data_IF_760540575840
#
_entry.id   IF_760540575840
#
_cell.length_a   1.000
_cell.length_b   1.000
_cell.length_c   1.000
_cell.angle_alpha   90.00
_cell.angle_beta   90.00
_cell.angle_gamma   90.00
#
_symmetry.space_group_name_H-M   'P 1'
#
loop_
_entity.id
_entity.type
_entity.pdbx_description
1 polymer ?
#
# COMPACT_ATOMS: atom_id res chain seq x y z
N UNK A 1 23.12 3.37 1.36
CA UNK A 1 22.25 4.18 1.84
C UNK A 1 21.05 3.82 1.28
N UNK A 2 20.10 3.07 1.66
CA UNK A 2 19.07 3.29 0.76
C UNK A 2 17.99 3.19 1.60
N UNK A 3 17.44 4.61 0.26
CA UNK A 3 15.93 5.36 0.76
C UNK A 3 14.65 4.35 0.39
N UNK A 4 13.65 4.20 1.59
CA UNK A 4 12.42 3.61 1.05
C UNK A 4 11.33 5.07 0.40
N UNK A 5 11.11 5.31 -0.61
CA UNK A 5 10.08 6.46 -1.35
C UNK A 5 9.30 5.86 -1.55
N UNK A 6 8.44 6.91 -1.03
CA UNK A 6 7.12 6.65 -1.36
C UNK A 6 6.53 7.20 -2.42
N UNK A 7 5.84 6.35 -3.26
CA UNK A 7 4.40 6.40 -4.39
C UNK A 7 3.37 7.20 -4.60
N UNK A 8 3.14 7.42 -5.44
CA UNK A 8 0.96 7.83 -5.41
C UNK A 8 0.62 6.52 -5.26
N UNK A 9 -0.39 6.63 -4.46
CA UNK A 9 -1.92 5.50 -4.77
C UNK A 9 -2.41 5.33 -6.37
N UNK A 10 -2.39 6.14 -6.85
CA UNK A 10 -2.79 5.68 -8.36
C UNK A 10 -2.44 7.08 -9.15
N UNK A 11 -2.93 7.23 -10.71
CA UNK A 11 -2.63 8.45 -11.32
C UNK A 11 -3.42 9.55 -10.96
N UNK A 12 -2.06 10.80 -10.66
CA UNK A 12 -3.03 12.17 -10.14
C UNK A 12 -2.29 13.16 -10.89
N UNK A 13 -2.85 14.87 -11.75
CA UNK A 13 -2.01 15.65 -11.63
C UNK A 13 -0.63 15.69 -11.23
N UNK A 14 -0.02 15.61 -11.10
CA UNK A 14 1.19 16.63 -10.65
C UNK A 14 1.62 15.30 -9.01
N UNK A 15 2.75 14.94 -8.65
CA UNK A 15 2.95 14.63 -7.82
C UNK A 15 3.02 15.49 -6.10
N UNK A 16 3.60 16.17 -6.44
CA UNK A 16 3.27 17.69 -5.57
C UNK A 16 2.49 17.82 -4.83
N UNK A 17 0.83 17.68 -4.66
CA UNK A 17 -0.17 17.35 -4.13
C UNK A 17 -0.01 16.06 -3.21
N UNK A 18 0.94 15.21 -3.49
CA UNK A 18 0.78 13.61 -2.35
C UNK A 18 2.16 14.30 -1.71
N UNK A 19 3.19 14.30 -2.45
CA UNK A 19 4.88 13.64 -2.40
C UNK A 19 5.06 14.81 -1.59
N UNK A 20 5.82 15.10 0.10
CA UNK A 20 6.87 16.24 0.25
C UNK A 20 7.68 16.89 -0.53
N UNK A 21 8.17 17.73 -0.90
CA UNK A 21 9.80 17.88 -1.69
C UNK A 21 10.57 17.74 -0.96
N UNK A 22 10.96 16.95 -0.02
CA UNK A 22 11.94 16.22 0.56
C UNK A 22 12.23 14.95 -0.47
N UNK A 23 10.87 14.31 -0.99
CA UNK A 23 11.24 13.37 -1.55
C UNK A 23 11.82 13.63 -3.60
N UNK A 24 11.91 14.79 -3.89
CA UNK A 24 11.94 15.29 -5.47
C UNK A 24 12.95 15.27 -4.69
N UNK A 25 14.09 15.99 -3.84
CA UNK A 25 15.45 16.09 -3.51
C UNK A 25 16.00 14.45 -3.16
N UNK A 26 15.33 13.31 -2.33
CA UNK A 26 15.76 12.60 -2.83
C UNK A 26 16.12 11.78 -4.27
N UNK A 27 14.54 11.84 -4.65
CA UNK A 27 14.82 11.28 -5.94
C UNK A 27 15.66 11.69 -7.26
N UNK A 28 15.88 13.11 -7.23
CA UNK A 28 16.72 14.00 -8.12
C UNK A 28 18.30 13.38 -7.63
N UNK A 29 18.73 12.95 -6.32
CA UNK A 29 20.02 12.59 -6.23
C UNK A 29 20.38 11.00 -6.10
N UNK A 30 19.40 10.57 -6.46
CA UNK A 30 19.74 9.29 -6.60
C UNK A 30 20.73 8.83 -7.19
N UNK A 31 21.42 7.68 -7.11
CA UNK A 31 22.67 6.81 -8.27
C UNK A 31 21.72 5.49 -8.84
N UNK A 32 21.03 5.04 -8.22
CA UNK A 32 20.06 3.70 -8.61
C UNK A 32 18.76 3.75 -8.08
N UNK A 33 18.07 2.85 -8.74
CA UNK A 33 16.98 2.41 -8.31
C UNK A 33 16.14 0.80 -8.26
N UNK A 34 15.41 0.52 -7.24
CA UNK A 34 15.05 -0.84 -7.18
C UNK A 34 13.67 -0.65 -7.15
N UNK A 35 12.84 -1.39 -8.09
CA UNK A 35 11.52 -1.16 -8.34
C UNK A 35 10.73 -3.23 -8.69
N UNK A 36 9.36 -2.93 -8.45
CA UNK A 36 9.29 -4.53 -8.79
C UNK A 36 8.99 -4.07 -10.35
N UNK A 37 8.78 -3.53 -11.21
CA UNK A 37 9.71 -3.80 -12.46
C UNK A 37 10.18 -2.68 -13.26
N UNK A 38 10.37 -2.75 -14.06
CA UNK A 38 10.95 -1.01 -14.83
C UNK A 38 10.39 -0.18 -15.64
N UNK A 39 9.29 -0.94 -15.76
CA UNK A 39 8.21 0.52 -16.08
C UNK A 39 7.83 0.67 -14.89
N UNK A 40 7.39 0.43 -13.97
CA UNK A 40 6.67 1.47 -12.56
C UNK A 40 8.11 2.46 -12.36
N UNK A 41 9.16 1.98 -12.33
CA UNK A 41 10.27 2.49 -11.80
C UNK A 41 10.59 3.82 -12.71
N UNK A 42 10.25 3.48 -14.26
CA UNK A 42 10.37 4.48 -15.17
C UNK A 42 9.53 5.54 -14.95
N UNK A 43 8.10 4.85 -14.89
CA UNK A 43 6.87 5.81 -14.14
C UNK A 43 7.49 7.01 -13.41
N UNK A 44 7.68 6.04 -12.27
CA UNK A 44 7.99 6.31 -11.12
C UNK A 44 9.45 7.84 -11.45
N UNK A 45 10.02 7.70 -12.10
CA UNK A 45 10.86 8.72 -12.09
C UNK A 45 11.16 9.65 -13.08
N UNK A 46 10.26 9.68 -13.49
CA UNK A 46 9.58 10.70 -14.73
C UNK A 46 9.02 11.34 -14.52
N UNK A 47 8.30 11.47 -12.94
CA UNK A 47 7.54 12.35 -12.31
C UNK A 47 8.78 13.34 -11.66
N UNK A 48 10.22 13.69 -11.67
CA UNK A 48 10.75 14.22 -10.78
C UNK A 48 11.54 15.32 -12.01
N UNK A 49 12.50 16.32 -11.58
CA UNK A 49 13.42 16.73 -12.24
C UNK A 49 14.83 16.28 -12.02
N UNK A 50 15.24 16.20 -12.70
CA UNK A 50 16.99 15.98 -12.32
C UNK A 50 17.74 17.04 -12.94
N UNK A 51 18.96 17.56 -12.46
CA UNK A 51 19.76 18.13 -12.99
C UNK A 51 20.81 18.49 -14.01
N UNK A 52 20.41 18.81 -15.05
CA UNK A 52 21.78 18.76 -16.48
C UNK A 52 22.94 18.44 -16.00
N UNK A 53 23.62 17.44 -16.60
CA UNK A 53 23.12 16.70 -17.74
C UNK A 53 22.16 15.63 -17.35
N UNK A 54 22.20 14.69 -15.80
CA UNK A 54 21.61 13.60 -15.58
C UNK A 54 19.76 13.93 -16.49
N UNK A 55 19.16 12.54 -16.42
CA UNK A 55 18.15 12.79 -16.17
C UNK A 55 17.20 11.70 -15.88
N UNK A 56 16.14 11.09 -15.86
CA UNK A 56 15.45 10.19 -15.56
C UNK A 56 15.70 8.92 -15.81
N UNK A 57 16.72 8.75 -16.91
CA UNK A 57 16.92 7.60 -17.99
C UNK A 57 18.32 6.94 -17.93
N UNK A 58 19.49 7.81 -16.19
CA UNK A 58 20.86 7.55 -16.55
C UNK A 58 20.33 6.82 -15.17
N UNK A 59 19.37 6.49 -14.38
CA UNK A 59 19.30 5.95 -13.01
C UNK A 59 18.98 4.64 -13.61
N UNK A 60 20.03 3.40 -13.46
CA UNK A 60 19.64 1.95 -13.47
C UNK A 60 18.57 1.78 -12.74
N UNK A 61 17.96 0.48 -13.01
CA UNK A 61 16.26 0.00 -12.67
C UNK A 61 17.06 -1.60 -12.07
N UNK A 62 17.12 -1.78 -10.88
CA UNK A 62 17.34 -3.50 -10.50
C UNK A 62 15.88 -4.10 -9.98
N UNK A 63 15.54 -5.15 -10.27
CA UNK A 63 14.12 -5.84 -9.59
C UNK A 63 13.64 -6.26 -8.63
N UNK A 64 13.03 -6.03 -7.60
CA UNK A 64 12.86 -6.87 -6.51
C UNK A 64 11.44 -6.75 -6.42
N UNK A 65 10.67 -8.36 -6.62
CA UNK A 65 9.58 -8.54 -6.43
C UNK A 65 8.94 -9.90 -5.81
N UNK A 66 8.06 -10.44 -6.37
CA UNK A 66 7.05 -12.05 -5.61
C UNK A 66 8.09 -12.85 -6.17
N UNK A 67 8.69 -13.01 -7.76
CA UNK A 67 9.59 -13.87 -7.99
C UNK A 67 11.19 -13.65 -7.76
N UNK A 68 11.74 -12.82 -7.05
CA UNK A 68 13.35 -12.40 -6.69
C UNK A 68 13.09 -13.40 -5.62
N UNK A 69 14.62 -14.18 -5.94
CA UNK A 69 15.11 -15.21 -4.93
C UNK A 69 15.57 -14.97 -4.03
N UNK A 70 16.14 -15.33 -2.81
CA UNK A 70 17.45 -14.88 -1.67
C UNK A 70 18.98 -14.67 -2.25
N UNK A 71 19.12 -15.15 -3.43
CA UNK A 71 20.45 -15.44 -4.22
C UNK A 71 20.66 -13.94 -5.03
N UNK A 72 19.34 -14.18 -5.70
CA UNK A 72 19.60 -12.36 -6.52
C UNK A 72 19.15 -11.10 -5.31
N UNK A 73 18.43 -11.34 -4.46
CA UNK A 73 18.50 -10.35 -2.74
C UNK A 73 19.99 -10.19 -2.73
N UNK A 74 20.68 -11.48 -2.22
CA UNK A 74 21.77 -10.79 -2.05
C UNK A 74 22.84 -10.32 -2.73
N UNK A 75 22.76 -10.87 -3.93
CA UNK A 75 23.52 -9.92 -5.16
C UNK A 75 23.01 -8.61 -5.40
N UNK A 76 22.02 -8.08 -4.81
CA UNK A 76 21.57 -6.89 -5.27
C UNK A 76 22.00 -5.80 -3.95
N UNK A 77 21.73 -6.70 -2.57
CA UNK A 77 22.52 -5.93 -1.59
C UNK A 77 24.02 -5.94 -1.28
N UNK A 78 24.98 -6.74 -2.16
CA UNK A 78 26.40 -6.48 -2.20
C UNK A 78 26.76 -5.33 -2.85
N UNK A 79 25.23 -4.92 -4.16
CA UNK A 79 25.75 -3.68 -4.26
C UNK A 79 25.36 -2.44 -4.19
N UNK A 80 24.08 -2.29 -2.92
CA UNK A 80 23.92 -2.08 -1.80
C UNK A 80 24.76 -0.77 -1.25
N UNK A 81 25.58 -1.95 -0.51
CA UNK A 81 26.51 -2.02 0.45
C UNK A 81 27.76 -1.05 -0.09
N UNK A 82 27.76 -0.77 -1.12
CA UNK A 82 28.95 -0.41 -1.85
C UNK A 82 29.31 1.42 -1.78
N UNK A 83 27.97 1.90 -0.99
CA UNK A 83 27.93 3.55 -0.69
C UNK A 83 27.23 4.14 -1.59
N UNK A 84 26.71 3.70 -2.35
CA UNK A 84 25.36 4.81 -3.59
C UNK A 84 24.81 4.93 -2.84
N UNK A 85 23.49 5.94 -3.42
CA UNK A 85 22.18 6.21 -3.25
C UNK A 85 21.22 5.42 -3.38
N UNK A 86 20.32 4.56 -2.98
CA UNK A 86 19.83 3.64 -3.62
C UNK A 86 18.51 4.28 -3.03
N UNK A 87 17.10 4.09 -3.91
CA UNK A 87 16.43 4.10 -3.84
C UNK A 87 15.26 3.05 -3.98
N UNK A 88 14.25 2.45 -3.13
CA UNK A 88 13.57 1.42 -3.24
C UNK A 88 12.14 1.99 -3.58
N UNK A 89 11.06 1.60 -4.23
CA UNK A 89 10.04 2.25 -4.70
C UNK A 89 9.10 0.54 -4.95
N UNK A 90 7.61 1.06 -4.62
CA UNK A 90 6.69 -0.41 -4.89
C UNK A 90 5.64 0.52 -5.59
N UNK A 91 4.68 -0.46 -6.70
CA UNK A 91 4.20 0.66 -7.39
C UNK A 91 3.07 1.35 -6.73
N UNK A 92 3.00 1.45 -6.07
CA UNK A 92 1.91 2.05 -5.08
C UNK A 92 2.14 2.42 -3.44
N UNK A 93 2.04 3.60 -3.21
CA UNK A 93 1.78 3.76 -1.48
C UNK A 93 3.50 3.83 -1.09
N UNK A 94 3.41 3.79 0.25
CA UNK A 94 4.72 3.17 0.99
C UNK A 94 5.20 2.08 0.77
N UNK A 95 6.27 1.35 -0.01
CA UNK A 95 7.30 0.49 0.11
C UNK A 95 7.62 -0.14 1.35
N UNK A 96 7.73 -1.57 1.70
CA UNK A 96 7.78 -2.69 2.17
C UNK A 96 6.24 -2.93 2.62
N UNK A 97 4.93 -2.43 2.66
CA UNK A 97 3.74 -2.39 3.56
C UNK A 97 2.66 -2.94 2.36
N UNK A 98 2.67 -4.44 2.59
CA UNK A 98 2.11 -4.93 1.80
C UNK A 98 2.29 -4.95 0.50
N UNK A 99 3.62 -4.80 0.12
CA UNK A 99 4.48 -5.16 -0.97
C UNK A 99 5.78 -5.76 -0.60
N UNK A 100 6.46 -6.08 -1.47
CA UNK A 100 7.66 -6.64 -1.53
C UNK A 100 8.64 -5.41 -1.09
N UNK A 101 10.26 -6.20 -0.28
CA UNK A 101 10.86 -5.15 0.17
C UNK A 101 11.08 -5.32 0.97
N UNK A 102 10.04 -5.89 2.29
CA UNK A 102 10.77 -6.03 3.98
C UNK A 102 11.76 -6.84 3.68
N UNK A 103 11.71 -7.51 3.71
CA UNK A 103 13.01 -9.06 3.84
C UNK A 103 14.23 -7.87 3.56
N UNK A 104 14.17 -7.66 1.99
CA UNK A 104 15.39 -6.70 1.65
C UNK A 104 16.05 -5.65 2.90
N UNK A 105 15.18 -5.30 3.10
CA UNK A 105 14.84 -4.10 4.28
C UNK A 105 15.88 -4.59 5.34
N UNK A 106 15.49 -5.69 6.01
CA UNK A 106 15.79 -6.40 7.18
C UNK A 106 17.17 -6.83 6.72
N UNK A 107 17.58 -7.27 5.47
CA UNK A 107 18.79 -7.95 5.28
C UNK A 107 19.97 -6.46 4.46
N UNK A 108 19.62 -5.65 4.15
CA UNK A 108 20.39 -4.09 4.59
C UNK A 108 20.52 -3.83 5.92
N UNK A 109 19.96 -3.78 7.04
CA UNK A 109 20.04 -3.10 8.14
C UNK A 109 20.99 -4.64 8.78
N UNK A 110 20.46 -6.01 8.66
CA UNK A 110 22.02 -7.04 9.19
C UNK A 110 23.13 -6.58 8.59
N UNK A 111 23.23 -5.73 7.16
CA UNK A 111 24.29 -5.62 6.80
C UNK A 111 25.08 -4.26 6.66
N UNK A 112 24.70 -3.14 7.94
CA UNK A 112 24.81 -2.23 8.44
C UNK A 112 24.36 -1.06 7.51
N UNK A 113 23.68 -1.57 6.56
CA UNK A 113 23.16 -0.31 5.22
C UNK A 113 22.51 0.93 6.09
N UNK A 114 22.37 2.02 6.23
CA UNK A 114 21.80 3.11 6.85
C UNK A 114 20.35 2.98 5.67
N UNK A 115 19.27 2.57 6.32
CA UNK A 115 18.21 3.05 5.68
C UNK A 115 17.36 4.22 5.82
N UNK A 116 17.07 4.96 5.19
CA UNK A 116 16.22 6.51 5.51
C UNK A 116 14.57 6.10 4.41
N UNK A 117 13.58 6.03 5.36
CA UNK A 117 12.19 6.16 4.97
C UNK A 117 11.70 7.69 4.83
N UNK A 118 11.24 8.03 3.45
CA UNK A 118 10.30 9.49 3.31
C UNK A 118 8.61 9.42 3.26
N UNK A 119 8.36 10.56 4.00
CA UNK A 119 7.03 9.87 4.18
C UNK A 119 6.25 10.31 3.12
N UNK A 120 4.86 9.68 2.69
CA UNK A 120 4.18 9.62 1.71
C UNK A 120 3.01 8.46 2.02
N UNK A 121 1.88 8.78 1.26
CA UNK A 121 0.84 8.53 1.16
C UNK A 121 0.39 6.77 1.69
N UNK A 122 -0.27 6.34 2.66
CA UNK A 122 -0.59 5.03 2.73
C UNK A 122 -1.93 4.63 3.29
N UNK A 123 -2.83 3.91 1.47
CA UNK A 123 -4.17 3.55 1.83
C UNK A 123 -4.65 3.22 3.16
N UNK A 124 -3.85 2.01 3.70
CA UNK A 124 -3.94 1.29 5.00
C UNK A 124 -4.47 2.95 5.88
N UNK A 125 -3.58 3.68 6.12
CA UNK A 125 -3.44 4.89 6.81
C UNK A 125 -4.40 5.92 6.59
N UNK A 126 -4.67 6.21 5.76
CA UNK A 126 -5.85 7.17 4.71
C UNK A 126 -6.96 6.40 5.67
N UNK A 127 -7.17 5.51 5.10
CA UNK A 127 -8.58 4.46 4.71
C UNK A 127 -8.76 4.59 6.75
N UNK A 128 -7.99 4.31 7.70
CA UNK A 128 -8.40 4.53 9.12
C UNK A 128 -8.49 5.31 9.31
N UNK A 129 -8.25 6.70 9.12
CA UNK A 129 -8.28 8.52 8.98
C UNK A 129 -9.68 8.39 8.78
N UNK A 130 -9.67 8.19 8.16
CA UNK A 130 -11.06 8.71 6.74
C UNK A 130 -12.30 7.91 7.23
N UNK A 131 -12.24 6.80 7.82
CA UNK A 131 -13.24 5.81 8.37
C UNK A 131 -14.49 6.15 9.24
N UNK A 132 -13.18 7.22 10.46
CA UNK A 132 -13.85 7.60 12.09
C UNK A 132 -14.04 6.46 12.96
N UNK A 133 -13.71 5.65 12.42
CA UNK A 133 -13.68 4.12 13.32
C UNK A 133 -12.35 3.80 14.48
N UNK A 134 -11.57 4.73 14.23
CA UNK A 134 -10.96 5.15 15.68
C UNK A 134 -9.13 4.33 15.15
N UNK A 135 -8.39 4.89 15.37
CA UNK A 135 -6.85 4.74 14.91
C UNK A 135 -5.89 4.33 16.04
N UNK A 136 -6.23 3.66 17.56
CA UNK A 136 -5.56 3.39 18.29
C UNK A 136 -5.17 2.45 18.47
N UNK A 137 -6.17 1.50 17.97
CA UNK A 137 -6.09 0.12 18.30
C UNK A 137 -6.71 -0.65 16.83
N UNK A 138 -5.59 -0.78 16.24
CA UNK A 138 -5.99 -1.37 14.77
C UNK A 138 -5.06 -3.05 14.09
N UNK A 139 -5.47 -3.56 13.16
CA UNK A 139 -4.77 -4.64 12.99
C UNK A 139 -5.15 -5.03 11.14
N UNK A 140 -4.30 -4.98 10.41
CA UNK A 140 -4.21 -4.50 8.47
C UNK A 140 -4.05 -6.09 8.79
N UNK A 141 -5.06 -6.87 8.23
CA UNK A 141 -4.61 -8.54 7.64
C UNK A 141 -4.03 -8.76 6.25
N UNK A 142 -3.69 -7.73 5.94
CA UNK A 142 -3.09 -7.64 4.01
C UNK A 142 -4.66 -8.43 3.18
N UNK A 143 -4.38 -9.53 2.34
CA UNK A 143 -5.19 -9.72 1.36
C UNK A 143 -5.97 -11.18 2.20
N UNK A 144 -7.57 -10.91 1.81
CA UNK A 144 -8.30 -12.01 2.23
C UNK A 144 -8.10 -13.40 1.36
N UNK A 145 -8.64 -14.41 1.98
CA UNK A 145 -8.27 -15.70 1.30
C UNK A 145 -9.23 -15.72 -0.40
N UNK A 146 -8.97 -16.25 -1.04
CA UNK A 146 -9.28 -16.23 -2.51
C UNK A 146 -10.79 -17.55 -2.38
N UNK A 147 -10.35 -18.55 -1.30
CA UNK A 147 -11.76 -19.55 -1.03
C UNK A 147 -12.48 -19.14 -0.32
N UNK A 148 -14.21 -18.81 -0.75
CA UNK A 148 -14.95 -18.17 -0.29
C UNK A 148 -15.16 -18.90 1.10
N UNK A 149 -15.07 -20.30 1.41
CA UNK A 149 -15.51 -20.93 2.86
C UNK A 149 -14.35 -20.02 3.96
N UNK A 150 -13.08 -20.42 3.20
CA UNK A 150 -12.39 -19.74 4.70
C UNK A 150 -12.26 -18.37 4.55
N UNK A 151 -12.62 -17.38 3.57
CA UNK A 151 -12.64 -15.51 3.70
C UNK A 151 -14.14 -15.46 4.50
N UNK A 152 -15.11 -16.20 4.58
CA UNK A 152 -16.17 -16.36 5.42
C UNK A 152 -16.04 -16.38 6.62
N UNK A 153 -15.13 -17.32 6.86
CA UNK A 153 -14.87 -17.69 8.51
C UNK A 153 -13.80 -16.84 9.15
N UNK A 154 -13.12 -16.31 7.90
CA UNK A 154 -11.57 -15.18 8.57
C UNK A 154 -13.02 -13.93 8.86
N UNK A 155 -13.84 -13.57 8.29
CA UNK A 155 -14.39 -12.23 8.28
C UNK A 155 -15.61 -12.17 9.44
N UNK A 156 -15.66 -13.38 10.00
CA UNK A 156 -16.71 -13.54 11.36
C UNK A 156 -15.47 -13.32 12.06
N UNK A 157 -14.12 -14.50 12.24
CA UNK A 157 -13.43 -14.13 13.32
C UNK A 157 -12.95 -12.78 13.96
N UNK A 158 -12.58 -11.90 12.73
CA UNK A 158 -12.34 -10.76 12.53
C UNK A 158 -13.20 -9.94 13.19
N UNK A 159 -14.75 -9.88 13.03
CA UNK A 159 -15.79 -9.57 13.70
C UNK A 159 -15.45 -9.83 14.95
N UNK A 160 -15.50 -11.08 15.75
CA UNK A 160 -15.73 -11.15 16.84
C UNK A 160 -14.29 -10.96 17.63
N UNK A 161 -13.47 -10.93 17.31
CA UNK A 161 -11.82 -10.30 17.49
C UNK A 161 -12.33 -8.81 17.93
N UNK A 162 -12.20 -8.15 16.56
CA UNK A 162 -12.33 -6.46 16.96
C UNK A 162 -13.23 -6.21 18.07
N UNK A 163 -14.54 -7.23 18.03
CA UNK A 163 -15.94 -6.47 19.14
C UNK A 163 -15.04 -6.59 21.03
N UNK A 164 -13.99 -7.57 20.92
CA UNK A 164 -13.78 -8.12 21.83
C UNK A 164 -12.72 -7.57 22.32
N UNK A 165 -11.61 -6.89 21.12
CA UNK A 165 -10.75 -6.05 21.52
C UNK A 165 -10.91 -4.95 21.30
N UNK A 166 -11.86 -4.53 21.10
CA UNK A 166 -11.88 -3.00 20.49
C UNK A 166 -11.44 -2.38 19.70
N UNK A 167 -11.09 -2.94 18.36
CA UNK A 167 -10.17 -3.16 17.34
C UNK A 167 -10.48 -2.85 16.34
N UNK A 168 -9.91 -1.51 15.11
CA UNK A 168 -10.32 -1.91 14.08
C UNK A 168 -9.84 -3.09 13.22
N UNK A 169 -10.05 -3.57 12.11
CA UNK A 169 -9.67 -4.46 11.45
C UNK A 169 -9.52 -3.90 9.69
N UNK A 170 -8.31 -3.66 9.19
CA UNK A 170 -8.37 -3.70 8.05
C UNK A 170 -7.71 -4.32 6.96
N UNK A 171 -8.30 -4.37 5.80
CA UNK A 171 -7.84 -5.52 4.84
C UNK A 171 -8.28 -5.34 3.31
N UNK A 172 -7.93 -5.85 2.17
CA UNK A 172 -7.96 -5.46 1.03
C UNK A 172 -8.22 -6.74 0.31
N UNK A 173 -8.62 -6.65 -1.05
CA UNK A 173 -8.64 -7.30 -2.28
C UNK A 173 -8.34 -7.23 -3.26
N UNK A 174 -8.01 -8.12 -4.45
CA UNK A 174 -7.41 -7.83 -5.96
C UNK A 174 -9.05 -6.76 -6.22
N UNK A 175 -8.85 -5.89 -6.98
CA UNK A 175 -9.54 -4.39 -7.32
C UNK A 175 -11.04 -5.55 -8.41
N UNK A 176 -10.90 -6.38 -8.62
CA UNK A 176 -11.88 -7.07 -9.91
C UNK A 176 -12.57 -7.95 -8.54
N UNK A 177 -12.57 -8.29 -7.30
CA UNK A 177 -13.20 -9.11 -6.28
C UNK A 177 -13.63 -8.42 -5.23
N UNK A 178 -13.58 -6.49 -5.48
CA UNK A 178 -13.84 -5.49 -4.43
C UNK A 178 -15.82 -6.17 -4.25
N UNK A 179 -16.60 -6.47 -5.31
CA UNK A 179 -17.35 -5.73 -5.56
C UNK A 179 -18.06 -6.94 -4.39
N UNK A 180 -17.49 -8.57 -5.12
CA UNK A 180 -18.18 -10.22 -4.64
C UNK A 180 -17.70 -9.98 -2.73
N UNK A 181 -16.78 -9.20 -2.60
CA UNK A 181 -15.95 -9.24 -1.21
C UNK A 181 -16.77 -8.28 -0.15
N UNK A 182 -17.61 -6.92 -1.11
CA UNK A 182 -18.67 -5.75 -0.25
C UNK A 182 -19.67 -6.72 0.14
N UNK A 183 -20.19 -7.52 -0.84
CA UNK A 183 -21.29 -8.06 -0.94
C UNK A 183 -21.60 -9.57 0.55
N UNK A 184 -20.44 -9.93 0.40
CA UNK A 184 -19.72 -11.13 1.52
C UNK A 184 -20.21 -10.21 2.63
N UNK A 185 -19.97 -9.11 2.69
CA UNK A 185 -19.32 -8.64 4.33
C UNK A 185 -20.48 -8.30 4.47
N UNK A 186 -21.48 -7.28 4.05
CA UNK A 186 -23.01 -7.66 4.01
C UNK A 186 -23.55 -8.36 4.13
N UNK A 187 -23.44 -9.36 3.65
CA UNK A 187 -24.53 -10.89 3.83
C UNK A 187 -24.20 -11.34 5.07
N UNK A 188 -23.03 -11.70 5.91
CA UNK A 188 -22.28 -12.35 6.51
C UNK A 188 -21.99 -11.96 8.34
N UNK A 189 -21.65 -10.47 7.82
CA UNK A 189 -21.68 -9.75 9.33
C UNK A 189 -22.59 -9.75 10.22
N UNK A 190 -22.62 -8.97 11.41
CA UNK A 190 -23.85 -8.89 12.17
C UNK A 190 -24.46 -6.75 11.88
N UNK A 191 -25.22 -6.82 12.03
CA UNK A 191 -26.29 -5.65 11.69
C UNK A 191 -25.43 -4.38 12.36
N UNK A 192 -25.66 -4.54 13.69
CA UNK A 192 -24.41 -2.81 14.35
C UNK A 192 -23.21 -3.04 14.22
N UNK A 193 -22.79 -4.18 13.66
CA UNK A 193 -20.97 -3.61 13.07
C UNK A 193 -21.07 -2.53 12.02
N UNK A 194 -19.65 -1.88 12.09
CA UNK A 194 -19.61 -0.75 11.25
C UNK A 194 -18.58 -1.31 10.45
N UNK A 195 -18.91 -0.77 9.29
CA UNK A 195 -18.32 -1.35 7.79
C UNK A 195 -18.18 0.19 7.17
N UNK A 196 -16.72 -0.06 6.90
CA UNK A 196 -16.32 1.10 5.58
C UNK A 196 -15.64 0.49 4.13
N UNK A 197 -15.55 1.03 3.13
CA UNK A 197 -15.41 1.20 1.87
C UNK A 197 -14.50 2.39 1.78
N UNK A 198 -13.26 2.29 1.98
CA UNK A 198 -12.67 3.43 1.10
C UNK A 198 -11.85 2.94 -0.08
N UNK A 199 -12.26 4.00 -1.04
CA UNK A 199 -11.93 3.51 -2.60
C UNK A 199 -11.26 4.52 -3.01
N UNK A 200 -10.37 4.55 -4.12
CA UNK A 200 -9.59 5.28 -4.80
C UNK A 200 -8.74 6.70 -4.41
N UNK A 201 -8.21 6.28 -2.80
CA UNK A 201 -7.87 7.38 -2.05
C UNK A 201 -6.99 7.77 -2.69
N UNK A 202 -6.88 9.38 -2.35
CA UNK A 202 -6.04 10.19 -3.08
C UNK A 202 -6.52 10.53 -4.71
N UNK A 203 -7.14 10.34 -5.28
CA UNK A 203 -8.03 10.51 -6.25
C UNK A 203 -9.13 11.18 -6.79
N UNK A 204 -8.92 12.01 -7.93
CA UNK A 204 -10.77 12.15 -8.18
C UNK A 204 -12.36 11.82 -7.72
N UNK A 205 -11.90 10.40 -7.84
CA UNK A 205 -12.81 9.63 -7.45
C UNK A 205 -12.90 8.89 -6.23
N UNK A 206 -11.90 9.51 -5.34
CA UNK A 206 -12.41 9.08 -4.05
C UNK A 206 -13.23 9.35 -3.53
N UNK A 207 -13.55 7.85 -2.51
CA UNK A 207 -15.11 7.48 -1.98
C UNK A 207 -15.07 7.06 -0.75
N UNK A 208 -15.26 7.40 0.38
CA UNK A 208 -15.42 6.70 1.43
C UNK A 208 -16.50 6.39 1.87
N UNK A 209 -16.96 5.53 2.29
CA UNK A 209 -18.69 5.23 2.88
C UNK A 209 -18.51 4.36 4.38
N UNK A 210 -18.59 5.27 5.64
CA UNK A 210 -18.48 3.79 6.79
C UNK A 210 -20.17 4.26 7.12
N UNK A 211 -20.74 3.07 7.40
CA UNK A 211 -22.22 2.59 7.75
C UNK A 211 -22.43 1.09 8.61
N UNK A 212 -22.85 1.21 9.37
CA UNK A 212 -23.37 0.05 10.04
C UNK A 212 -23.88 -0.83 9.47
N UNK A 213 -23.90 -2.32 9.10
CA UNK A 213 -24.48 -3.36 8.01
C UNK A 213 -25.63 -3.49 8.08
N UNK A 214 -26.69 -2.88 8.85
CA UNK A 214 -27.89 -3.11 8.93
C UNK A 214 -28.21 -1.61 7.76
N UNK A 215 -27.32 -0.29 7.48
CA UNK A 215 -27.30 0.33 6.33
C UNK A 215 -26.93 0.32 5.36
N UNK A 216 -26.05 -0.52 5.24
CA UNK A 216 -25.47 -1.08 4.25
C UNK A 216 -26.52 -2.05 2.97
N UNK A 217 -27.37 -2.62 4.15
CA UNK A 217 -28.46 -3.55 3.08
C UNK A 217 -29.71 -2.53 2.44
N UNK A 218 -29.82 -1.32 3.18
CA UNK A 218 -30.86 -0.88 2.70
C UNK A 218 -30.04 0.03 1.03
N UNK A 219 -29.10 0.82 1.74
CA UNK A 219 -28.64 1.47 0.67
C UNK A 219 -27.89 0.93 -1.08
N UNK A 220 -28.12 2.10 -2.21
CA UNK A 220 -27.64 1.54 -3.20
C UNK A 220 -26.25 1.30 -3.11
N UNK A 221 -25.67 -0.03 -3.52
CA UNK A 221 -23.85 0.23 -3.05
C UNK A 221 -23.09 0.78 -4.41
N UNK A 222 -21.73 1.36 -3.59
CA UNK A 222 -21.11 1.68 -4.48
C UNK A 222 -20.61 0.40 -5.65
N UNK A 223 -20.39 0.99 -6.93
CA UNK A 223 -19.55 0.30 -7.85
C UNK A 223 -17.81 0.03 -7.57
N UNK A 224 -17.55 -1.02 -6.92
CA UNK A 224 -15.89 -0.91 -7.02
C UNK A 224 -15.18 -2.09 -7.79
N UNK A 225 -15.84 -2.61 -8.91
CA UNK A 225 -14.83 -3.49 -10.20
C UNK A 225 -14.26 -2.48 -10.08
N UNK A 226 -12.75 -3.28 -10.07
CA UNK A 226 -11.35 -2.56 -11.31
C UNK A 226 -10.92 -1.51 -10.31
N UNK A 227 -11.55 -1.10 -8.66
CA UNK A 227 -10.96 0.22 -8.03
C UNK A 227 -10.28 -0.36 -7.03
N UNK A 228 -9.10 0.13 -6.74
CA UNK A 228 -8.10 -0.06 -5.74
C UNK A 228 -9.52 0.28 -4.10
N UNK A 229 -9.41 -0.49 -3.21
CA UNK A 229 -10.65 -0.84 -2.10
C UNK A 229 -9.82 -1.52 -1.11
N UNK A 230 -9.85 -0.57 0.62
CA UNK A 230 -9.26 -0.79 1.88
C UNK A 230 -10.59 -0.61 2.37
N UNK A 231 -10.99 -2.24 3.02
CA UNK A 231 -11.73 -2.37 3.74
C UNK A 231 -11.51 -2.44 5.23
N UNK A 232 -12.79 -1.71 6.18
CA UNK A 232 -12.43 -1.69 7.75
C UNK A 232 -13.38 -2.30 8.28
N UNK A 233 -13.03 -3.04 9.22
CA UNK A 233 -15.05 -3.25 10.03
C UNK A 233 -14.26 -2.87 11.59
N UNK A 234 -15.60 -2.47 12.21
CA UNK A 234 -15.34 -3.05 13.91
C UNK A 234 -17.04 -3.02 14.39
N UNK A 235 -16.50 -4.50 15.30
CA UNK A 235 -18.08 -4.91 15.52
C UNK A 235 -18.02 -4.42 16.81
#
# INVERSE_FOLDING_TARGET
MLYLLPNLLGDTEGHSHVLPSSVDRAVSGLDQLIAESEKAGRKFLKRFAFDPPKTFRDIPIHLLNEHTDLKQRKELLDQVVQGQKWGLVSDCGMPCLADPGEEFVLLAREHGVEVKAFVGPSSILLSLVLSGLGGQRFTFRGYMPKEKTLRIKELKAMEMLSRKERCVYLFIETPYRNDALLQELIEHLEEKTWLCAATDLTLATESVITKKVQTWRKIKRPFLDKRPTVFLLRG
#
